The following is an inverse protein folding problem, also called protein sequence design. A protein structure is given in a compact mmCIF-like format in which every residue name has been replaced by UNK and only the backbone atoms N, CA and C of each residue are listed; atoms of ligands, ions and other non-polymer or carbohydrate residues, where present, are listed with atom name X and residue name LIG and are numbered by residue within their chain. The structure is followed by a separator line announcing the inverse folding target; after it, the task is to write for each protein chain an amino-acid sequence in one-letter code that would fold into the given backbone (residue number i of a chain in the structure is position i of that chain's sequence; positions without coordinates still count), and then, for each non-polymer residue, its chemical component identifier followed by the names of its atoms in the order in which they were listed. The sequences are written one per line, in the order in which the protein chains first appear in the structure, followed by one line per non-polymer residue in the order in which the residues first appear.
data_IF_816107526179
#
_entry.id   IF_816107526179
#
_cell.length_a   1.000
_cell.length_b   1.000
_cell.length_c   1.000
_cell.angle_alpha   90.00
_cell.angle_beta   90.00
_cell.angle_gamma   90.00
#
_symmetry.space_group_name_H-M   'P 1'
#
loop_
_entity.id
_entity.type
_entity.pdbx_description
1 polymer ?
#
# COMPACT_ATOMS: atom_id res chain seq x y z
N UNK A 1 12.04 2.34 11.77
CA UNK A 1 13.06 1.63 12.22
C UNK A 1 13.96 3.24 11.57
N UNK A 2 13.66 3.83 10.93
CA UNK A 2 14.58 5.14 10.04
C UNK A 2 13.96 6.18 10.97
N UNK A 3 12.87 6.76 11.53
CA UNK A 3 12.40 7.50 12.39
C UNK A 3 12.95 7.69 13.50
N UNK A 4 13.56 6.41 13.69
CA UNK A 4 13.99 6.05 15.34
C UNK A 4 15.32 7.11 15.02
N UNK A 5 16.25 6.51 14.05
CA UNK A 5 17.48 6.72 13.77
C UNK A 5 17.93 8.20 13.67
N UNK A 6 16.65 8.96 12.99
CA UNK A 6 17.13 10.44 11.87
C UNK A 6 16.35 10.85 13.94
N UNK A 7 15.82 10.47 14.97
CA UNK A 7 15.60 11.12 16.26
C UNK A 7 16.56 10.80 16.82
N UNK A 8 17.43 9.32 16.90
CA UNK A 8 18.77 9.43 18.04
C UNK A 8 20.06 10.54 17.51
N UNK A 9 20.08 9.93 16.56
CA UNK A 9 21.39 11.53 15.56
C UNK A 9 20.71 12.76 15.73
N UNK A 10 19.68 12.92 15.84
CA UNK A 10 19.08 14.68 15.78
C UNK A 10 17.92 14.92 16.83
N UNK A 11 18.34 14.66 18.18
CA UNK A 11 17.09 14.95 19.16
C UNK A 11 16.32 15.93 19.10
N UNK A 12 17.01 17.17 18.55
CA UNK A 12 15.67 18.46 18.59
C UNK A 12 14.95 18.56 17.36
N UNK A 13 15.15 18.04 16.34
CA UNK A 13 14.40 17.28 15.53
C UNK A 13 12.95 18.12 15.37
N UNK A 14 12.38 18.52 14.89
CA UNK A 14 11.05 19.31 14.65
C UNK A 14 10.10 17.80 14.32
N UNK A 15 9.03 17.44 14.90
CA UNK A 15 8.00 16.84 14.33
C UNK A 15 7.60 16.52 13.26
N UNK A 16 7.47 17.51 12.60
CA UNK A 16 7.09 17.99 11.14
C UNK A 16 7.92 17.36 10.07
N UNK A 17 9.09 17.92 10.53
CA UNK A 17 10.22 17.72 9.48
C UNK A 17 10.69 16.07 9.85
N UNK A 18 10.85 14.80 10.85
CA UNK A 18 10.51 14.24 10.83
C UNK A 18 9.61 12.66 10.27
N UNK A 19 8.01 13.60 9.63
CA UNK A 19 6.46 13.07 9.03
C UNK A 19 7.49 13.11 8.07
N UNK A 20 7.38 14.69 7.82
CA UNK A 20 8.23 14.49 5.97
C UNK A 20 9.56 13.49 5.70
N UNK A 21 10.44 13.50 6.20
CA UNK A 21 11.69 12.84 5.74
C UNK A 21 10.90 11.15 5.48
N UNK A 22 10.36 10.95 6.39
CA UNK A 22 9.46 9.39 6.77
C UNK A 22 8.45 9.20 5.45
N UNK A 23 7.98 10.34 5.26
CA UNK A 23 6.92 10.21 3.84
C UNK A 23 7.74 9.91 2.69
N UNK A 24 8.75 11.01 2.54
CA UNK A 24 9.88 11.09 1.35
C UNK A 24 10.40 9.89 1.00
N UNK A 25 11.19 9.18 2.01
CA UNK A 25 11.94 7.96 2.10
C UNK A 25 10.75 6.57 1.85
N UNK A 26 9.37 6.86 2.31
CA UNK A 26 8.56 6.48 2.29
C UNK A 26 7.92 5.97 0.51
N UNK A 27 7.76 7.34 0.50
CA UNK A 27 6.79 7.20 -0.74
C UNK A 27 7.63 6.53 -1.96
N UNK A 28 9.42 6.62 -1.84
CA UNK A 28 9.89 5.87 -2.76
C UNK A 28 9.94 4.32 -2.92
N UNK A 29 10.10 3.93 -1.68
CA UNK A 29 9.92 2.43 -1.10
C UNK A 29 8.22 2.00 -1.80
N UNK A 30 7.58 2.97 -1.56
CA UNK A 30 6.24 2.59 -2.10
C UNK A 30 5.96 2.35 -3.66
N UNK A 31 6.67 3.63 -4.26
CA UNK A 31 6.90 3.44 -5.65
C UNK A 31 7.36 2.07 -6.35
N UNK A 32 7.98 1.92 -6.09
CA UNK A 32 8.58 0.91 -6.24
C UNK A 32 7.93 -0.64 -6.12
N UNK A 33 7.46 -1.27 -4.30
CA UNK A 33 5.90 -1.76 -4.43
C UNK A 33 4.98 -1.83 -4.79
N UNK A 34 4.13 -0.80 -5.26
CA UNK A 34 3.25 -0.63 -6.30
C UNK A 34 3.50 -1.20 -7.41
N UNK A 35 4.44 -1.05 -8.03
CA UNK A 35 4.85 -1.64 -9.27
C UNK A 35 4.87 -3.03 -9.02
N UNK A 36 5.23 -3.62 -8.18
CA UNK A 36 5.31 -5.19 -7.68
C UNK A 36 4.42 -5.74 -7.79
N UNK A 37 3.09 -4.69 -6.85
CA UNK A 37 1.81 -5.15 -6.60
C UNK A 37 0.63 -5.32 -7.85
N UNK A 38 1.04 -3.83 -8.63
CA UNK A 38 0.14 -4.19 -10.18
C UNK A 38 0.73 -5.45 -11.05
N UNK A 39 2.19 -5.04 -10.95
CA UNK A 39 1.85 -6.72 -12.13
C UNK A 39 2.03 -8.19 -11.28
N UNK A 40 1.89 -8.05 -9.87
CA UNK A 40 1.04 -9.47 -9.64
C UNK A 40 -0.71 -9.55 -9.53
N UNK A 41 -1.07 -8.14 -9.58
CA UNK A 41 -2.59 -8.38 -9.83
C UNK A 41 -2.75 -8.78 -11.13
N UNK A 42 -1.89 -8.06 -12.28
CA UNK A 42 -2.30 -8.30 -13.67
C UNK A 42 -1.93 -9.63 -14.07
N UNK A 43 -0.80 -10.68 -13.54
CA UNK A 43 -0.45 -11.69 -13.85
C UNK A 43 -1.87 -13.07 -13.08
N UNK A 44 -2.48 -12.41 -11.92
CA UNK A 44 -3.46 -13.14 -11.39
C UNK A 44 -5.29 -12.91 -12.38
N UNK A 45 -5.27 -11.85 -12.61
CA UNK A 45 -6.18 -11.40 -13.95
C UNK A 45 -6.24 -12.09 -15.14
N UNK A 46 -5.43 -12.26 -16.08
CA UNK A 46 -4.81 -12.97 -16.96
C UNK A 46 -4.90 -14.31 -16.12
N UNK A 47 -4.60 -14.93 -15.93
CA UNK A 47 -5.25 -16.31 -14.98
C UNK A 47 -6.22 -16.42 -15.23
N UNK A 48 -6.85 -15.61 -14.62
CA UNK A 48 -8.63 -15.67 -14.16
C UNK A 48 -9.74 -15.84 -15.63
N UNK A 49 -8.65 -14.83 -16.42
CA UNK A 49 -9.36 -14.85 -17.79
C UNK A 49 -9.26 -15.84 -18.56
N UNK A 50 -7.97 -16.85 -18.48
CA UNK A 50 -7.83 -18.02 -19.43
C UNK A 50 -8.78 -18.41 -18.27
N UNK A 51 -9.08 -19.16 -17.22
CA UNK A 51 -9.95 -20.16 -16.88
C UNK A 51 -11.28 -19.87 -17.28
N UNK A 52 -11.84 -18.81 -17.42
CA UNK A 52 -12.81 -18.69 -18.06
C UNK A 52 -13.60 -18.71 -19.09
N UNK A 53 -11.93 -18.69 -20.49
CA UNK A 53 -11.91 -18.71 -21.43
C UNK A 53 -13.20 -19.82 -22.25
N UNK A 54 -13.52 -21.29 -21.54
CA UNK A 54 -14.25 -22.35 -22.02
C UNK A 54 -15.53 -22.01 -21.90
N UNK A 55 -15.94 -20.94 -21.02
CA UNK A 55 -17.29 -20.75 -20.74
C UNK A 55 -17.59 -19.65 -21.89
N UNK A 56 -17.08 -19.20 -23.05
CA UNK A 56 -17.21 -18.64 -24.15
C UNK A 56 -18.38 -17.07 -24.05
N UNK A 57 -17.58 -16.49 -22.80
CA UNK A 57 -18.51 -15.38 -22.29
C UNK A 57 -17.87 -14.36 -22.83
N UNK A 58 -19.14 -13.03 -23.18
CA UNK A 58 -18.58 -11.73 -23.81
C UNK A 58 -17.99 -11.23 -22.48
N UNK A 59 -17.28 -9.96 -23.16
CA UNK A 59 -16.05 -9.28 -22.47
C UNK A 59 -17.08 -8.38 -21.41
N UNK A 60 -18.70 -8.41 -21.47
CA UNK A 60 -19.36 -7.41 -20.76
C UNK A 60 -19.63 -8.59 -19.52
N UNK A 61 -19.66 -10.14 -20.21
CA UNK A 61 -20.25 -11.01 -18.89
C UNK A 61 -18.82 -11.26 -18.25
N UNK A 62 -17.73 -11.07 -18.68
CA UNK A 62 -16.45 -11.38 -17.69
C UNK A 62 -16.51 -10.20 -17.03
N UNK A 63 -16.53 -8.88 -17.11
CA UNK A 63 -16.46 -8.10 -15.99
C UNK A 63 -17.71 -8.21 -15.00
N UNK A 64 -18.93 -8.50 -15.38
CA UNK A 64 -19.76 -8.67 -14.82
C UNK A 64 -19.67 -10.30 -13.43
N UNK A 65 -18.50 -10.71 -13.67
CA UNK A 65 -18.01 -12.04 -12.91
C UNK A 65 -17.97 -11.68 -11.54
N UNK A 66 -18.41 -12.12 -10.38
CA UNK A 66 -18.25 -11.88 -9.02
C UNK A 66 -16.56 -12.33 -8.71
N UNK A 67 -15.93 -13.16 -9.58
CA UNK A 67 -14.47 -13.65 -9.65
C UNK A 67 -13.89 -12.80 -9.85
N UNK A 68 -13.87 -12.21 -11.07
CA UNK A 68 -13.15 -10.41 -11.52
C UNK A 68 -13.39 -9.44 -10.81
N UNK A 69 -14.76 -9.23 -10.01
CA UNK A 69 -15.42 -7.79 -9.64
C UNK A 69 -14.33 -8.15 -7.73
N UNK A 70 -14.09 -9.32 -7.19
CA UNK A 70 -13.67 -9.89 -6.49
C UNK A 70 -12.05 -9.49 -6.25
N UNK A 71 -11.26 -9.68 -7.38
CA UNK A 71 -10.01 -9.59 -7.71
C UNK A 71 -9.70 -8.05 -8.23
N UNK A 72 -10.26 -7.06 -8.65
CA UNK A 72 -10.40 -5.74 -8.80
C UNK A 72 -10.53 -5.21 -7.37
N UNK A 73 -11.48 -5.77 -6.42
CA UNK A 73 -11.10 -5.05 -5.42
C UNK A 73 -10.20 -5.40 -4.15
N UNK A 74 -9.86 -6.55 -4.47
CA UNK A 74 -8.48 -7.20 -3.41
C UNK A 74 -7.63 -6.33 -3.59
N UNK A 75 -7.48 -6.20 -5.19
CA UNK A 75 -6.47 -5.25 -6.00
C UNK A 75 -6.17 -3.80 -5.60
N UNK A 76 -7.37 -2.68 -5.59
CA UNK A 76 -7.75 -1.48 -4.83
C UNK A 76 -7.52 -1.89 -3.41
N UNK A 77 -7.91 -2.59 -2.61
CA UNK A 77 -8.03 -2.75 -1.40
C UNK A 77 -6.45 -2.79 -0.83
N UNK A 78 -5.47 -3.54 -1.69
CA UNK A 78 -4.00 -3.79 -1.48
C UNK A 78 -3.44 -2.72 -1.36
N UNK A 79 -3.46 -2.07 -2.67
CA UNK A 79 -2.86 -0.70 -2.92
C UNK A 79 -3.00 0.03 -1.81
N UNK A 80 -4.60 0.59 -2.00
CA UNK A 80 -4.47 1.82 -1.44
C UNK A 80 -4.44 1.71 0.22
N UNK A 81 -3.82 0.15 0.84
CA UNK A 81 -3.58 -0.66 2.55
C UNK A 81 -1.67 -0.21 2.48
N UNK A 82 -1.72 -0.90 1.10
CA UNK A 82 -0.37 -0.08 1.00
C UNK A 82 0.03 1.12 0.92
N UNK A 83 -0.69 2.21 0.52
CA UNK A 83 -0.28 3.45 0.39
C UNK A 83 -0.14 3.88 1.90
N UNK A 84 -1.50 4.38 2.39
CA UNK A 84 -2.00 4.54 4.05
C UNK A 84 -1.39 3.53 5.32
N UNK A 85 -0.23 2.74 4.69
CA UNK A 85 0.86 2.20 6.08
C UNK A 85 1.94 2.96 6.02
N UNK A 86 2.32 3.97 5.93
CA UNK A 86 3.31 4.76 5.73
C UNK A 86 3.04 5.94 6.55
N UNK A 87 2.03 7.03 6.10
CA UNK A 87 1.59 8.03 6.87
C UNK A 87 0.83 7.79 8.14
N UNK A 88 0.26 6.45 8.35
CA UNK A 88 -0.42 5.92 9.20
C UNK A 88 1.15 5.80 10.42
N UNK A 89 1.75 4.67 10.30
CA UNK A 89 2.85 4.30 10.79
C UNK A 89 3.88 5.82 11.37
N UNK A 90 3.98 6.89 10.09
CA UNK A 90 4.50 7.97 11.04
C UNK A 90 3.93 8.62 11.77
N UNK A 91 2.69 8.82 11.62
CA UNK A 91 2.29 9.39 12.80
C UNK A 91 1.78 9.08 13.65
N UNK A 92 1.91 7.32 13.90
CA UNK A 92 1.81 6.36 15.30
C UNK A 92 3.36 6.62 15.96
N UNK A 93 4.27 7.04 15.13
CA UNK A 93 5.83 6.71 15.72
C UNK A 93 5.61 8.12 16.56
N UNK A 94 5.04 9.52 16.29
CA UNK A 94 5.17 10.74 17.13
C UNK A 94 4.61 10.91 18.38
N UNK A 95 3.04 9.94 18.01
CA UNK A 95 2.05 10.01 19.20
C UNK A 95 2.54 9.06 20.33
N UNK A 96 3.37 8.01 19.91
CA UNK A 96 3.81 7.13 21.20
C UNK A 96 4.54 7.30 22.46
N UNK A 97 5.48 8.66 22.37
CA UNK A 97 6.23 9.19 23.55
C UNK A 97 4.72 10.13 24.35
N UNK A 98 3.79 10.52 23.80
CA UNK A 98 2.85 11.33 24.35
C UNK A 98 1.78 10.47 25.21
N UNK A 99 1.85 8.75 24.53
CA UNK A 99 0.69 7.97 25.08
C UNK A 99 1.81 7.23 26.40
N UNK A 100 2.80 7.20 26.66
CA UNK A 100 3.49 6.79 27.50
C UNK A 100 3.95 7.65 28.91
N UNK A 101 3.34 9.22 28.90
CA UNK A 101 3.34 10.32 29.74
C UNK A 101 2.20 10.19 30.63
N UNK A 102 0.94 9.55 30.38
CA UNK A 102 -0.31 9.42 30.65
C UNK A 102 -0.82 8.45 32.03
#
# INVERSE_FOLDING_TARGET
MFQYEIKNNNPDILDRALVKSGLNVGKDIMGTMCTTLILAFTGEIIITVIMLSPYNLSFIEIINQDIIASEILKALAGSIGLILTIPITAFVFINIPNLLKK
#
